data_IF_106142236360
#
_entry.id   IF_106142236360
#
_cell.length_a   1.000
_cell.length_b   1.000
_cell.length_c   1.000
_cell.angle_alpha   90.00
_cell.angle_beta   90.00
_cell.angle_gamma   90.00
#
_symmetry.space_group_name_H-M   'P 1'
#
loop_
_entity.id
_entity.type
_entity.pdbx_description
1 polymer ?
#
# COMPACT_ATOMS: atom_id res chain seq x y z
N UNK A 1 6.67 -26.59 -4.92
CA UNK A 1 6.54 -24.93 -4.26
C UNK A 1 4.87 -24.55 -5.16
N UNK A 2 4.52 -24.01 -4.02
CA UNK A 2 3.26 -23.02 -4.64
C UNK A 2 2.47 -21.57 -3.36
N UNK A 3 2.92 -20.54 -4.49
CA UNK A 3 2.53 -19.08 -4.08
C UNK A 3 1.30 -18.97 -4.29
N UNK A 4 0.82 -18.27 -3.72
CA UNK A 4 -0.73 -18.17 -3.89
C UNK A 4 -1.07 -16.90 -3.08
N UNK A 5 -2.04 -15.84 -3.33
CA UNK A 5 -2.75 -15.10 -2.61
C UNK A 5 -3.30 -15.84 -1.03
N UNK A 6 -3.50 -16.97 -0.54
CA UNK A 6 -3.82 -17.03 0.78
C UNK A 6 -2.86 -18.01 1.14
N UNK A 7 -1.94 -18.73 0.83
CA UNK A 7 -0.71 -19.48 1.52
C UNK A 7 0.69 -19.57 0.30
N UNK A 8 1.68 -19.56 1.50
CA UNK A 8 2.74 -19.67 1.25
C UNK A 8 3.64 -21.41 1.36
N UNK A 9 3.83 -21.84 0.39
CA UNK A 9 3.96 -23.38 0.76
C UNK A 9 5.05 -23.66 -0.45
N UNK A 10 6.59 -23.56 0.54
CA UNK A 10 8.18 -24.05 0.02
C UNK A 10 8.17 -25.28 0.81
N UNK A 11 7.97 -26.64 0.21
CA UNK A 11 8.44 -27.68 0.72
C UNK A 11 9.99 -27.80 0.73
N UNK A 12 10.80 -28.40 1.81
CA UNK A 12 10.45 -28.96 2.88
C UNK A 12 10.51 -28.21 3.85
N UNK A 13 10.70 -26.54 3.57
CA UNK A 13 10.69 -25.35 4.45
C UNK A 13 9.83 -25.05 5.49
N UNK A 14 8.56 -24.74 5.15
CA UNK A 14 7.50 -23.81 5.14
C UNK A 14 6.30 -24.38 4.34
N UNK A 15 4.52 -24.83 5.02
CA UNK A 15 3.74 -24.72 4.31
C UNK A 15 2.20 -23.72 5.36
N UNK A 16 1.85 -22.45 4.99
CA UNK A 16 1.36 -21.69 6.16
C UNK A 16 0.24 -20.66 4.99
N UNK A 17 -0.65 -20.37 5.78
CA UNK A 17 -1.10 -19.07 5.32
C UNK A 17 -0.33 -17.38 5.42
N UNK A 18 -0.63 -16.68 4.57
CA UNK A 18 0.21 -15.03 4.98
C UNK A 18 -0.51 -14.92 6.13
N UNK A 19 -1.41 -14.87 6.60
CA UNK A 19 -1.86 -14.32 8.19
C UNK A 19 -1.15 -15.12 9.07
N UNK A 20 -0.48 -16.16 9.18
CA UNK A 20 0.29 -16.49 9.92
C UNK A 20 1.74 -16.08 10.16
N UNK A 21 1.98 -15.25 8.88
CA UNK A 21 3.45 -14.91 8.63
C UNK A 21 3.61 -13.03 9.08
N UNK A 22 4.35 -13.30 10.28
CA UNK A 22 4.90 -11.65 10.86
C UNK A 22 5.66 -11.23 9.91
N UNK A 23 6.95 -11.48 9.65
CA UNK A 23 7.61 -10.46 8.68
C UNK A 23 8.43 -12.08 7.88
N UNK A 24 8.87 -10.81 6.85
CA UNK A 24 9.70 -11.50 5.45
C UNK A 24 10.83 -10.23 5.03
N UNK A 25 12.24 -11.29 5.52
CA UNK A 25 13.35 -10.54 4.96
C UNK A 25 14.14 -11.04 4.14
N UNK A 26 15.50 -10.62 3.48
CA UNK A 26 16.40 -11.51 2.73
C UNK A 26 17.47 -11.19 3.48
N UNK A 27 18.64 -11.87 3.93
CA UNK A 27 20.39 -12.13 4.56
C UNK A 27 20.83 -11.56 3.62
N UNK A 28 21.90 -10.88 3.81
CA UNK A 28 23.22 -11.10 2.77
C UNK A 28 23.74 -12.00 1.87
N UNK A 29 23.76 -13.52 2.45
CA UNK A 29 23.75 -14.59 1.90
C UNK A 29 22.18 -15.19 0.96
N UNK A 30 21.80 -14.26 0.84
CA UNK A 30 20.03 -14.96 -0.39
C UNK A 30 19.53 -16.13 0.32
N UNK A 31 19.24 -15.92 1.76
CA UNK A 31 18.38 -16.56 2.19
C UNK A 31 17.42 -15.53 3.09
N UNK A 32 16.19 -16.73 2.30
CA UNK A 32 14.76 -15.77 3.22
C UNK A 32 14.13 -16.39 4.28
N UNK A 33 14.07 -15.59 5.30
CA UNK A 33 14.05 -15.42 6.66
C UNK A 33 12.45 -14.98 6.97
N UNK A 34 11.88 -16.37 7.44
CA UNK A 34 10.21 -15.84 7.12
C UNK A 34 10.20 -16.36 8.84
N UNK A 35 9.46 -14.78 9.58
CA UNK A 35 9.09 -14.76 11.12
C UNK A 35 7.68 -15.30 10.94
N UNK A 36 7.14 -15.81 11.90
CA UNK A 36 5.58 -16.57 12.31
C UNK A 36 5.30 -15.52 13.50
N UNK A 37 3.90 -15.36 13.52
CA UNK A 37 3.17 -14.53 14.51
C UNK A 37 3.51 -15.42 15.76
N UNK A 38 3.88 -16.94 15.64
CA UNK A 38 4.79 -17.74 16.57
C UNK A 38 6.01 -16.89 17.95
N UNK A 39 6.33 -16.82 16.82
CA UNK A 39 7.71 -15.92 17.11
C UNK A 39 8.72 -17.25 16.52
N UNK A 40 8.58 -18.73 15.73
CA UNK A 40 9.19 -19.44 14.57
C UNK A 40 9.75 -18.60 13.94
N UNK A 41 10.86 -18.80 13.70
CA UNK A 41 11.93 -18.21 12.55
C UNK A 41 12.41 -19.62 11.47
N UNK A 42 11.96 -19.26 10.25
CA UNK A 42 12.22 -20.62 9.28
C UNK A 42 13.34 -19.93 7.99
N UNK A 43 14.95 -20.47 8.09
CA UNK A 43 15.66 -19.89 7.47
C UNK A 43 15.76 -20.87 6.04
N UNK A 44 15.25 -19.95 4.81
CA UNK A 44 15.09 -20.96 3.35
C UNK A 44 16.35 -20.42 2.50
N UNK A 45 17.61 -21.27 2.45
CA UNK A 45 18.66 -21.06 1.51
C UNK A 45 18.81 -20.92 0.48
N UNK A 46 19.22 -20.44 -0.29
CA UNK A 46 19.37 -20.92 -2.19
C UNK A 46 18.05 -21.11 -2.63
N UNK A 47 17.30 -19.61 -2.36
CA UNK A 47 16.11 -19.66 -3.26
C UNK A 47 16.51 -19.00 -4.78
N UNK A 48 15.91 -19.34 -6.00
CA UNK A 48 16.14 -18.40 -6.79
C UNK A 48 15.72 -16.66 -6.81
N UNK A 49 16.54 -15.91 -7.30
CA UNK A 49 15.64 -14.36 -7.24
C UNK A 49 14.38 -14.27 -7.69
N UNK A 50 14.18 -14.74 -8.68
CA UNK A 50 12.73 -14.42 -9.39
C UNK A 50 11.34 -14.95 -8.53
N UNK A 51 11.92 -16.61 -7.80
CA UNK A 51 11.00 -16.87 -6.55
C UNK A 51 11.06 -15.93 -5.39
N UNK A 52 11.93 -15.10 -4.71
CA UNK A 52 12.28 -14.13 -3.90
C UNK A 52 10.98 -13.03 -4.19
N UNK A 53 11.11 -12.63 -5.41
CA UNK A 53 10.23 -11.54 -5.90
C UNK A 53 8.77 -12.18 -6.13
N UNK A 54 8.65 -12.53 -6.52
CA UNK A 54 7.30 -13.33 -6.23
C UNK A 54 7.02 -13.55 -5.28
N UNK A 55 7.35 -14.53 -4.39
CA UNK A 55 6.92 -14.37 -2.56
C UNK A 55 6.71 -12.78 -2.11
N UNK A 56 7.55 -11.84 -2.47
CA UNK A 56 6.97 -10.04 -2.19
C UNK A 56 5.92 -9.54 -2.43
N UNK A 57 5.75 -9.68 -3.95
CA UNK A 57 4.71 -9.28 -4.61
C UNK A 57 3.67 -10.05 -4.33
N UNK A 58 3.82 -11.03 -4.28
CA UNK A 58 2.16 -12.06 -3.27
C UNK A 58 2.20 -11.38 -1.96
N UNK A 59 3.23 -10.89 -1.20
CA UNK A 59 2.74 -10.90 0.23
C UNK A 59 2.37 -9.39 0.18
N UNK A 60 3.06 -8.33 -0.50
CA UNK A 60 2.28 -7.04 -1.06
C UNK A 60 0.69 -7.20 -1.30
N UNK A 61 0.42 -8.13 -2.02
CA UNK A 61 -1.08 -7.77 -2.90
C UNK A 61 -1.94 -8.44 -1.89
N UNK A 62 -1.34 -9.12 -0.79
CA UNK A 62 -2.14 -9.68 0.61
C UNK A 62 -2.58 -8.82 1.44
N UNK A 63 -1.27 -8.01 1.64
CA UNK A 63 -1.69 -6.83 2.40
C UNK A 63 -2.69 -5.78 2.49
N UNK A 64 -2.39 -5.38 1.11
CA UNK A 64 -3.38 -4.71 0.45
C UNK A 64 -4.84 -4.76 0.40
N UNK A 65 -4.96 -5.79 -0.20
CA UNK A 65 -6.70 -6.64 0.24
C UNK A 65 -6.69 -6.84 1.22
N UNK A 66 -6.24 -7.45 2.18
CA UNK A 66 -6.74 -7.16 3.67
C UNK A 66 -7.34 -5.73 4.38
N UNK A 67 -6.27 -4.60 3.94
CA UNK A 67 -6.47 -3.38 3.94
C UNK A 67 -8.10 -3.21 3.80
N UNK A 68 -8.38 -3.43 2.28
CA UNK A 68 -9.64 -3.02 1.54
C UNK A 68 -10.51 -3.90 2.06
N UNK A 69 -10.73 -5.06 2.85
CA UNK A 69 -11.37 -5.91 3.55
C UNK A 69 -12.20 -5.63 4.93
N UNK A 70 -10.98 -4.95 5.91
CA UNK A 70 -10.74 -4.28 6.83
C UNK A 70 -11.90 -3.20 7.34
N UNK A 71 -11.86 -2.21 6.07
CA UNK A 71 -12.73 -1.02 5.73
C UNK A 71 -13.91 -0.81 5.07
N UNK A 72 -14.69 -2.60 5.11
CA UNK A 72 -15.63 -2.76 4.97
C UNK A 72 -16.65 -3.33 5.99
N UNK A 73 -16.41 -3.14 7.49
CA UNK A 73 -17.01 -3.78 8.48
C UNK A 73 -17.25 -2.64 9.06
N UNK A 74 -18.42 -2.07 9.63
CA UNK A 74 -18.87 -0.83 10.31
C UNK A 74 -18.58 -1.34 11.73
N UNK A 75 -18.30 0.11 12.23
CA UNK A 75 -17.87 -0.13 13.80
C UNK A 75 -18.81 -0.55 14.66
N UNK A 76 -19.25 -1.72 15.05
CA UNK A 76 -20.02 -2.21 16.29
C UNK A 76 -19.29 -3.04 17.15
N UNK A 77 -18.87 -2.96 18.32
CA UNK A 77 -18.78 -2.70 19.69
C UNK A 77 -17.20 -2.23 19.95
N UNK A 78 -17.47 -1.72 21.51
CA UNK A 78 -16.92 -1.14 22.45
C UNK A 78 -17.71 -2.25 23.83
N UNK A 79 -16.48 -3.03 24.12
CA UNK A 79 -16.85 -3.53 25.31
C UNK A 79 -15.19 -4.20 25.68
N UNK A 80 -14.28 -3.90 26.06
CA UNK A 80 -13.67 -3.87 27.34
C UNK A 80 -11.96 -3.24 27.68
N UNK A 81 -12.81 -2.29 28.58
CA UNK A 81 -11.59 -1.29 29.36
C UNK A 81 -11.24 -2.45 30.63
N UNK A 82 -10.24 -3.11 30.68
CA UNK A 82 -9.06 -3.36 31.48
C UNK A 82 -7.84 -2.84 31.71
N UNK A 83 -7.89 -1.54 31.45
CA UNK A 83 -6.85 -1.12 32.47
C UNK A 83 -5.91 -2.08 33.24
N UNK A 84 -4.63 -2.28 32.82
CA UNK A 84 -3.64 -3.00 34.00
C UNK A 84 -2.11 -1.94 33.98
N UNK A 85 -2.02 -1.27 34.86
CA UNK A 85 -1.31 -0.39 35.41
C UNK A 85 0.33 -1.55 35.98
N UNK A 86 1.17 -1.35 35.13
CA UNK A 86 2.54 -1.79 35.42
C UNK A 86 3.78 -1.06 35.05
N UNK A 87 4.52 -0.73 36.55
CA UNK A 87 5.19 0.19 36.64
C UNK A 87 6.85 -0.07 35.89
N UNK A 88 7.82 0.52 35.81
CA UNK A 88 9.01 1.32 35.91
C UNK A 88 10.16 0.54 36.25
N UNK A 89 10.72 0.05 35.31
CA UNK A 89 12.17 0.02 35.73
C UNK A 89 12.99 0.82 35.04
N UNK A 90 13.88 1.16 35.06
CA UNK A 90 14.93 2.45 34.58
C UNK A 90 15.89 1.36 34.18
N UNK A 91 16.70 0.96 33.46
CA UNK A 91 18.02 0.62 33.20
C UNK A 91 18.61 1.98 31.94
N UNK A 92 19.78 2.83 32.47
CA UNK A 92 20.58 3.44 32.35
C UNK A 92 21.50 2.75 31.67
N UNK A 93 22.09 2.43 30.62
CA UNK A 93 23.15 2.25 29.92
C UNK A 93 23.38 2.36 28.30
N UNK A 94 23.79 3.40 27.53
CA UNK A 94 24.25 3.73 26.42
C UNK A 94 24.23 2.65 24.85
N UNK A 95 23.90 3.46 24.04
CA UNK A 95 24.26 3.45 23.05
C UNK A 95 23.46 2.40 21.78
N UNK A 96 22.68 3.60 21.30
CA UNK A 96 21.60 3.98 20.54
C UNK A 96 20.70 2.19 19.96
N UNK A 97 19.21 2.62 20.50
CA UNK A 97 18.62 1.71 19.18
C UNK A 97 17.63 3.10 18.63
N UNK A 98 17.94 3.60 17.14
CA UNK A 98 16.41 3.53 16.26
C UNK A 98 15.92 1.82 16.68
N UNK A 99 14.95 1.44 17.60
CA UNK A 99 13.73 1.03 17.46
C UNK A 99 12.74 1.34 16.38
N UNK A 100 13.31 1.46 15.45
CA UNK A 100 11.35 1.90 14.80
C UNK A 100 10.34 0.47 15.25
N UNK A 101 10.24 0.46 16.69
CA UNK A 101 9.08 -0.14 16.94
C UNK A 101 7.58 -0.09 16.07
N UNK A 102 7.42 -1.17 15.03
CA UNK A 102 6.27 -1.18 14.19
C UNK A 102 5.23 -1.80 15.05
N UNK A 103 4.86 -1.37 16.31
CA UNK A 103 3.78 -1.43 17.01
C UNK A 103 3.15 0.09 17.40
N UNK A 104 2.02 -0.29 16.63
CA UNK A 104 0.88 0.90 16.15
C UNK A 104 0.86 1.72 15.41
N UNK A 105 0.09 2.06 14.56
CA UNK A 105 -0.46 3.48 13.73
C UNK A 105 -0.28 4.28 14.48
N UNK A 106 -0.15 4.04 15.75
CA UNK A 106 -0.27 5.30 17.05
C UNK A 106 1.05 5.58 17.23
N UNK A 107 2.18 5.11 17.02
CA UNK A 107 3.56 5.15 16.85
C UNK A 107 4.34 6.97 16.22
N UNK A 108 3.73 6.79 14.76
CA UNK A 108 3.67 8.48 13.96
C UNK A 108 2.72 9.20 14.65
N UNK A 109 1.30 8.82 15.51
CA UNK A 109 0.68 9.85 16.30
C UNK A 109 1.55 10.65 17.55
N UNK A 110 2.32 9.87 17.83
CA UNK A 110 3.46 10.29 19.45
C UNK A 110 4.51 11.45 18.48
N UNK A 111 4.98 10.84 17.37
CA UNK A 111 5.88 11.69 16.88
C UNK A 111 5.31 12.96 16.04
N UNK A 112 3.70 12.98 15.68
CA UNK A 112 3.16 14.07 15.15
C UNK A 112 2.15 14.60 16.40
N UNK A 113 2.65 14.13 17.46
CA UNK A 113 2.37 15.07 19.00
C UNK A 113 2.96 16.00 19.06
N UNK A 114 2.65 16.96 19.94
CA UNK A 114 3.25 18.41 20.51
C UNK A 114 4.25 17.80 21.65
N UNK A 115 5.45 17.71 21.91
CA UNK A 115 6.23 17.22 22.83
C UNK A 115 6.96 18.89 23.21
N UNK A 116 6.56 19.15 24.60
CA UNK A 116 7.10 20.24 24.94
C UNK A 116 8.63 20.09 25.31
N UNK A 117 9.40 18.34 25.73
CA UNK A 117 10.99 18.42 25.62
C UNK A 117 11.59 19.32 24.66
N UNK A 118 10.93 18.63 23.41
CA UNK A 118 11.46 19.21 22.07
C UNK A 118 11.12 20.93 21.47
N UNK A 119 10.73 21.77 22.55
CA UNK A 119 9.99 22.97 22.07
C UNK A 119 11.43 23.47 22.28
N UNK A 120 12.64 23.69 22.02
CA UNK A 120 13.92 24.02 21.31
C UNK A 120 14.57 23.23 20.14
N UNK A 121 13.68 22.64 19.71
CA UNK A 121 14.48 21.73 18.38
C UNK A 121 14.92 22.60 17.72
N UNK A 122 15.69 22.29 16.55
CA UNK A 122 16.05 23.23 15.18
C UNK A 122 15.14 23.06 14.34
N UNK A 123 15.11 23.84 13.44
CA UNK A 123 14.87 24.23 12.24
C UNK A 123 14.54 23.01 11.30
N UNK A 124 13.61 22.19 10.57
CA UNK A 124 13.49 21.22 9.90
C UNK A 124 14.23 22.53 8.93
N UNK A 125 14.54 22.09 7.19
CA UNK A 125 14.90 22.31 6.35
C UNK A 125 13.39 22.60 6.11
N UNK A 126 13.41 23.80 4.95
CA UNK A 126 12.90 24.24 4.15
C UNK A 126 11.73 23.52 2.87
N UNK A 127 12.67 22.94 2.83
CA UNK A 127 12.66 21.87 1.23
C UNK A 127 11.91 20.83 2.05
N UNK A 128 11.69 20.40 3.02
CA UNK A 128 11.04 19.22 3.96
C UNK A 128 9.59 19.71 3.99
N UNK A 129 9.32 21.05 4.54
CA UNK A 129 8.61 22.06 5.60
C UNK A 129 7.04 21.95 4.42
N UNK A 130 7.67 22.62 3.27
CA UNK A 130 7.35 22.86 1.83
C UNK A 130 6.82 21.03 1.21
N UNK A 131 7.52 20.25 1.29
CA UNK A 131 6.84 19.04 0.66
C UNK A 131 5.81 18.35 1.69
N UNK A 132 5.88 18.30 2.86
CA UNK A 132 4.86 18.03 3.81
C UNK A 132 3.46 19.15 3.75
N UNK A 133 3.59 20.61 2.97
CA UNK A 133 2.57 21.09 3.14
C UNK A 133 2.08 21.09 1.92
N UNK A 134 2.98 20.76 0.46
CA UNK A 134 2.05 20.22 -0.57
C UNK A 134 1.46 18.82 -0.45
N UNK A 135 2.21 17.99 0.23
CA UNK A 135 1.12 16.53 0.21
C UNK A 135 -0.11 16.93 1.02
N UNK A 136 -0.39 17.82 2.16
CA UNK A 136 -1.21 18.02 2.99
C UNK A 136 -2.20 18.70 1.90
N UNK A 137 -2.06 19.61 1.28
CA UNK A 137 -3.19 20.06 0.41
C UNK A 137 -4.07 18.84 -0.72
N UNK A 138 -3.14 18.37 -1.21
CA UNK A 138 -3.48 17.42 -1.83
C UNK A 138 -4.74 16.19 -1.55
N UNK A 139 -3.90 16.24 0.21
CA UNK A 139 -4.54 15.08 1.03
C UNK A 139 -6.07 15.49 1.38
N UNK A 140 -6.41 17.21 0.73
CA UNK A 140 -7.85 17.82 1.36
C UNK A 140 -7.84 17.73 3.12
N UNK A 141 -6.35 17.99 3.74
CA UNK A 141 -6.90 18.75 4.55
C UNK A 141 -6.76 20.18 4.94
N UNK A 142 -7.87 20.36 3.77
CA UNK A 142 -8.24 21.78 4.03
C UNK A 142 -9.27 22.91 5.18
N UNK A 143 -9.58 22.07 5.98
CA UNK A 143 -10.55 22.76 7.19
C UNK A 143 -9.03 23.35 8.28
N UNK A 144 -8.58 24.46 8.10
CA UNK A 144 -8.11 24.61 9.44
C UNK A 144 -8.39 23.97 10.91
N UNK A 145 -9.78 23.49 10.80
CA UNK A 145 -10.37 23.56 12.30
C UNK A 145 -9.91 22.17 12.77
N UNK A 146 -9.40 21.46 11.72
CA UNK A 146 -8.82 20.04 11.71
C UNK A 146 -7.75 19.83 11.94
N UNK A 147 -6.60 20.56 11.49
CA UNK A 147 -5.70 20.91 11.65
C UNK A 147 -5.23 20.85 13.34
N UNK A 148 -3.46 20.38 13.14
CA UNK A 148 -3.30 20.53 14.97
C UNK A 148 -2.83 22.00 15.07
N UNK A 149 -3.41 23.05 16.25
CA UNK A 149 -2.82 24.14 16.47
C UNK A 149 -1.36 24.13 16.97
N UNK A 150 0.02 24.77 16.57
CA UNK A 150 1.13 24.89 16.91
C UNK A 150 0.71 25.53 18.05
N UNK A 151 1.54 25.22 19.08
CA UNK A 151 1.89 26.70 20.49
C UNK A 151 3.23 27.32 20.12
N UNK A 152 2.58 28.42 20.60
CA UNK A 152 3.29 29.92 20.13
C UNK A 152 4.66 29.69 20.31
N UNK A 153 5.03 29.15 21.51
CA UNK A 153 6.08 29.02 22.36
C UNK A 153 7.04 27.45 21.92
N UNK A 154 6.53 26.68 20.87
CA UNK A 154 7.20 24.83 20.79
C UNK A 154 7.86 25.40 19.56
N UNK A 155 9.07 24.80 19.11
CA UNK A 155 9.52 24.64 18.37
C UNK A 155 9.75 22.88 17.76
N UNK A 156 8.89 21.89 18.43
CA UNK A 156 8.99 20.81 18.30
C UNK A 156 8.65 20.18 16.88
N UNK A 157 8.97 19.23 16.07
CA UNK A 157 8.58 18.71 14.93
C UNK A 157 7.49 18.77 14.30
N UNK A 158 6.22 18.62 15.45
CA UNK A 158 5.08 18.93 15.35
C UNK A 158 4.22 20.62 15.18
N UNK A 159 5.07 21.71 16.04
CA UNK A 159 4.63 22.45 16.10
C UNK A 159 5.69 23.65 14.54
N UNK A 160 6.41 22.59 14.38
CA UNK A 160 7.05 23.18 12.74
C UNK A 160 6.78 23.02 11.59
N UNK A 161 5.84 21.83 11.49
CA UNK A 161 5.06 21.14 10.94
C UNK A 161 3.34 21.76 10.71
N UNK A 162 2.80 21.57 11.52
CA UNK A 162 1.97 22.70 12.09
C UNK A 162 1.80 23.55 11.52
N UNK A 163 2.70 24.54 11.80
CA UNK A 163 2.76 26.20 11.24
C UNK A 163 3.24 26.00 9.70
N UNK A 164 3.50 24.87 9.35
CA UNK A 164 4.07 25.13 7.54
C UNK A 164 2.94 24.97 7.48
N UNK A 165 2.13 23.99 7.46
CA UNK A 165 0.50 23.60 7.13
C UNK A 165 0.01 24.65 6.58
N UNK A 166 -0.68 25.14 8.19
CA UNK A 166 -1.58 26.42 8.27
C UNK A 166 -0.81 27.46 7.82
N UNK A 167 0.47 28.09 7.63
CA UNK A 167 0.57 29.32 7.51
C UNK A 167 0.74 29.55 6.22
N UNK A 168 0.69 28.30 5.19
CA UNK A 168 1.16 27.95 3.68
C UNK A 168 2.68 28.85 3.34
N UNK A 169 3.75 27.71 3.78
CA UNK A 169 5.07 28.50 3.23
C UNK A 169 4.94 29.61 1.78
N UNK A 170 5.11 30.57 2.67
CA UNK A 170 5.27 31.62 1.60
C UNK A 170 5.85 31.49 0.16
N UNK A 171 5.23 32.01 -0.64
CA UNK A 171 5.03 32.18 -1.84
C UNK A 171 6.62 31.83 -2.58
N UNK A 172 6.69 30.29 -2.66
CA UNK A 172 8.52 30.12 -3.34
C UNK A 172 8.19 30.16 -4.65
N UNK A 173 8.63 31.37 -5.66
CA UNK A 173 8.90 31.28 -6.96
C UNK A 173 8.94 29.93 -7.71
N UNK A 174 7.56 29.40 -8.20
CA UNK A 174 7.58 28.05 -8.78
C UNK A 174 8.94 27.74 -9.87
N UNK A 175 10.09 26.36 -9.22
CA UNK A 175 10.65 26.08 -9.89
C UNK A 175 9.35 24.73 -10.12
N UNK A 176 9.65 24.82 -11.63
CA UNK A 176 8.27 23.28 -11.90
C UNK A 176 9.30 22.33 -11.15
N UNK A 177 8.67 21.29 -10.16
CA UNK A 177 9.33 20.23 -9.60
C UNK A 177 8.03 19.49 -10.93
N UNK A 178 8.98 18.96 -11.41
CA UNK A 178 8.45 17.61 -12.47
C UNK A 178 8.07 16.43 -11.55
N UNK A 179 7.12 16.45 -10.95
CA UNK A 179 6.82 15.02 -10.66
C UNK A 179 5.84 14.68 -11.95
N UNK A 180 6.42 13.73 -12.13
CA UNK A 180 6.08 12.30 -13.58
C UNK A 180 5.01 11.82 -13.08
N UNK A 181 4.05 13.07 -12.41
CA UNK A 181 2.35 12.09 -12.15
C UNK A 181 1.71 12.39 -13.34
N UNK A 182 2.01 11.27 -14.21
CA UNK A 182 1.25 10.62 -15.29
C UNK A 182 -0.42 11.09 -14.47
N UNK A 183 -1.11 12.14 -15.10
CA UNK A 183 -2.41 12.12 -14.75
C UNK A 183 -3.04 11.09 -15.60
N UNK A 184 -4.00 10.05 -14.67
CA UNK A 184 -4.63 9.35 -15.02
C UNK A 184 -5.99 9.66 -15.39
N UNK A 185 -6.32 9.67 -16.60
CA UNK A 185 -7.46 10.79 -17.14
C UNK A 185 -8.46 9.83 -16.57
N UNK A 186 -10.07 10.86 -16.67
CA UNK A 186 -11.45 10.23 -16.29
C UNK A 186 -11.63 8.68 -16.99
N UNK A 187 -10.87 8.78 -18.57
CA UNK A 187 -11.04 7.77 -19.42
C UNK A 187 -10.24 6.50 -19.45
N UNK A 188 -9.24 6.70 -18.16
CA UNK A 188 -8.93 5.48 -17.87
C UNK A 188 -9.49 4.72 -16.59
N UNK A 189 -10.33 5.72 -15.67
CA UNK A 189 -10.77 5.21 -14.61
C UNK A 189 -12.49 4.51 -15.18
N UNK A 190 -12.56 4.78 -16.22
CA UNK A 190 -13.86 3.66 -17.09
C UNK A 190 -13.33 2.03 -17.86
N UNK A 191 -14.06 1.32 -17.04
CA UNK A 191 -13.25 -0.09 -17.78
C UNK A 191 -13.91 0.16 -19.09
N UNK A 192 -13.10 -0.02 -20.30
CA UNK A 192 -12.68 0.00 -21.40
C UNK A 192 -13.63 -1.05 -21.92
N UNK A 193 -14.66 -0.44 -23.01
CA UNK A 193 -15.47 -1.71 -23.37
C UNK A 193 -14.50 -2.11 -24.25
N UNK A 194 -14.28 -3.13 -24.76
CA UNK A 194 -13.39 -4.09 -26.05
C UNK A 194 -13.79 -3.62 -27.28
N UNK A 195 -13.15 -3.24 -27.90
CA UNK A 195 -13.48 -3.15 -29.04
C UNK A 195 -13.80 -4.44 -30.07
N UNK A 196 -15.36 -4.61 -30.86
CA UNK A 196 -16.47 -5.17 -31.26
C UNK A 196 -15.69 -5.02 -32.70
N UNK A 197 -15.54 -6.18 -33.17
CA UNK A 197 -15.99 -5.95 -35.12
C UNK A 197 -16.32 -7.12 -35.90
N UNK A 198 -17.23 -7.10 -36.42
CA UNK A 198 -17.99 -8.57 -36.54
C UNK A 198 -17.06 -8.77 -38.10
N UNK A 199 -16.54 -10.00 -38.08
CA UNK A 199 -15.92 -10.43 -39.30
C UNK A 199 -16.40 -11.69 -39.98
N UNK A 200 -17.62 -12.15 -39.35
CA UNK A 200 -18.24 -13.29 -40.62
C UNK A 200 -19.73 -13.55 -39.84
N UNK A 201 -20.49 -14.14 -40.40
CA UNK A 201 -21.80 -14.78 -39.34
C UNK A 201 -21.53 -15.15 -38.54
N UNK A 202 -21.62 -15.04 -37.50
CA UNK A 202 -21.59 -15.65 -35.90
C UNK A 202 -19.90 -15.60 -35.66
N UNK A 203 -19.17 -14.64 -36.11
CA UNK A 203 -17.60 -14.54 -35.65
C UNK A 203 -17.29 -13.02 -35.53
N UNK A 204 -16.54 -12.92 -34.13
CA UNK A 204 -16.49 -11.20 -33.88
C UNK A 204 -14.75 -11.44 -33.01
N UNK A 205 -14.28 -10.30 -33.92
CA UNK A 205 -13.23 -9.64 -33.61
C UNK A 205 -13.42 -9.20 -32.11
N UNK A 206 -12.44 -9.27 -31.30
CA UNK A 206 -12.56 -8.38 -30.13
C UNK A 206 -11.24 -7.98 -29.61
N UNK A 207 -10.98 -6.42 -29.92
CA UNK A 207 -9.31 -6.21 -29.48
C UNK A 207 -9.13 -4.98 -28.40
N UNK A 208 -7.91 -5.30 -27.27
CA UNK A 208 -8.10 -4.37 -26.17
C UNK A 208 -7.84 -3.04 -27.08
N UNK A 209 -8.49 -1.58 -26.62
CA UNK A 209 -7.92 -0.53 -26.65
C UNK A 209 -6.35 -0.03 -26.34
N UNK A 210 -6.24 -1.19 -25.47
CA UNK A 210 -5.30 -0.24 -25.21
C UNK A 210 -4.12 -1.43 -25.68
N UNK A 211 -4.19 -2.39 -26.17
CA UNK A 211 -3.27 -3.30 -26.54
C UNK A 211 -3.39 -3.90 -27.91
N UNK A 212 -3.49 -3.19 -29.30
CA UNK A 212 -3.30 -3.98 -30.40
C UNK A 212 -2.96 -5.65 -30.60
N UNK A 213 -1.69 -5.53 -29.86
CA UNK A 213 -1.46 -7.33 -29.79
C UNK A 213 -2.33 -8.35 -28.96
N UNK A 214 -3.13 -7.62 -28.46
CA UNK A 214 -4.22 -8.39 -27.51
C UNK A 214 -5.74 -8.47 -27.86
N UNK A 215 -5.59 -9.48 -29.05
CA UNK A 215 -7.06 -9.87 -30.25
C UNK A 215 -7.34 -11.45 -29.94
N UNK A 216 -8.21 -11.51 -29.63
CA UNK A 216 -9.50 -12.26 -29.63
C UNK A 216 -10.40 -12.90 -30.63
N UNK A 217 -10.81 -14.17 -31.07
CA UNK A 217 -12.07 -14.36 -31.79
C UNK A 217 -12.87 -15.01 -31.15
N UNK A 218 -14.03 -14.54 -31.29
CA UNK A 218 -15.75 -15.13 -30.66
C UNK A 218 -16.20 -15.61 -31.11
N UNK A 219 -16.61 -17.05 -31.32
CA UNK A 219 -17.74 -17.49 -32.00
C UNK A 219 -18.98 -17.84 -31.25
N UNK A 220 -20.33 -16.80 -31.78
CA UNK A 220 -21.33 -17.39 -31.15
C UNK A 220 -22.21 -18.11 -31.97
N UNK A 221 -21.84 -19.24 -32.60
CA UNK A 221 -23.05 -20.29 -33.04
C UNK A 221 -22.64 -21.52 -32.21
N UNK A 222 -23.52 -22.94 -32.70
CA UNK A 222 -23.24 -23.92 -31.57
C UNK A 222 -22.11 -24.76 -31.98
N UNK A 223 -21.04 -24.98 -31.31
CA UNK A 223 -21.01 -24.26 -29.47
C UNK A 223 -20.29 -22.79 -29.72
N UNK A 224 -21.06 -22.29 -28.80
CA UNK A 224 -19.86 -21.07 -28.12
C UNK A 224 -18.54 -21.14 -27.84
N UNK A 225 -17.86 -20.47 -28.72
CA UNK A 225 -16.36 -20.23 -28.10
C UNK A 225 -15.43 -19.02 -28.53
N UNK A 226 -14.91 -19.06 -27.44
CA UNK A 226 -13.43 -17.82 -27.80
C UNK A 226 -12.14 -18.66 -28.29
N UNK A 227 -10.97 -18.00 -29.07
CA UNK A 227 -9.91 -18.50 -29.31
C UNK A 227 -8.86 -18.54 -27.60
N UNK A 228 -9.32 -17.42 -26.75
CA UNK A 228 -8.70 -17.47 -25.21
C UNK A 228 -8.82 -19.02 -24.87
N UNK A 229 -9.21 -19.80 -25.20
CA UNK A 229 -9.63 -21.15 -24.54
C UNK A 229 -10.59 -21.09 -23.23
N UNK A 230 -10.93 -20.25 -22.55
CA UNK A 230 -12.24 -20.07 -21.33
C UNK A 230 -13.34 -20.16 -21.75
N UNK A 231 -14.48 -20.76 -21.36
CA UNK A 231 -15.75 -20.72 -21.25
C UNK A 231 -16.50 -19.52 -20.69
N UNK A 232 -17.10 -18.89 -21.23
CA UNK A 232 -18.01 -17.55 -20.51
C UNK A 232 -16.92 -16.70 -19.83
N UNK A 233 -15.77 -16.48 -21.17
CA UNK A 233 -14.20 -15.35 -20.76
C UNK A 233 -15.13 -14.03 -21.16
N UNK A 234 -14.43 -12.98 -20.60
CA UNK A 234 -15.06 -11.59 -20.86
C UNK A 234 -15.18 -11.39 -22.10
N UNK A 235 -14.27 -11.67 -22.94
CA UNK A 235 -14.30 -11.75 -24.95
C UNK A 235 -15.75 -11.94 -25.14
N UNK A 236 -16.57 -13.02 -24.63
CA UNK A 236 -17.33 -13.63 -24.67
C UNK A 236 -18.70 -12.60 -24.10
N UNK A 237 -19.01 -12.64 -23.35
CA UNK A 237 -19.55 -11.03 -22.80
C UNK A 237 -19.20 -9.86 -23.35
N UNK A 238 -18.62 -9.37 -23.90
CA UNK A 238 -18.32 -8.02 -24.35
C UNK A 238 -18.73 -8.30 -25.80
N UNK A 239 -18.74 -9.48 -26.24
CA UNK A 239 -19.62 -9.51 -27.50
C UNK A 239 -21.00 -9.67 -27.51
N UNK A 240 -21.80 -10.39 -26.41
CA UNK A 240 -23.32 -10.45 -25.98
C UNK A 240 -23.89 -9.16 -25.30
N UNK A 241 -23.02 -8.15 -25.14
CA UNK A 241 -23.33 -7.08 -24.48
C UNK A 241 -23.03 -5.75 -25.75
N UNK A 242 -22.68 -6.14 -27.06
CA UNK A 242 -22.36 -4.92 -28.03
C UNK A 242 -23.50 -4.91 -28.58
#
# INVERSE_FOLDING_TARGET
>A
MKITMKTLSLPPFISTSWDNIASLHVDNNQTLIVTLHSGTKIEIPSLEPHIIDKIFTTHTSYLEQERISTNFSPPFSMNNLKSTNSPMERTEDQMFPMRIGIEGLEGLGSALQHNPEQANSPDLPSEILSKIAAISKVVGVEDPAILPKPEPHCNCMHCQIARAVQNGVGEIPEAPVTLDTEEVSEEDLRFRIWDIKQTSDQLYSVTNPLDSHEQYSVFLGEPVGCNCGKNNCEHIRAVLNS
#
